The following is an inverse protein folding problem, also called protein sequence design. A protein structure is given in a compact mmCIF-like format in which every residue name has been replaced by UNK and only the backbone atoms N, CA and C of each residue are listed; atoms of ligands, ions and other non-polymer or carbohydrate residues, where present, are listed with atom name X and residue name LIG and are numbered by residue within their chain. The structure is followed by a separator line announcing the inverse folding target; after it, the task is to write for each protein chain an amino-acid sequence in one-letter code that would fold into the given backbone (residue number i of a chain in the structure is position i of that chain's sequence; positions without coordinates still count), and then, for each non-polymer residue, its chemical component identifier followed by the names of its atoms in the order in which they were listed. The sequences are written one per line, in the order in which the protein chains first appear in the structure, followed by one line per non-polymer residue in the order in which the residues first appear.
data_IF_797285733412
#
_entry.id   IF_797285733412
#
_cell.length_a   1.000
_cell.length_b   1.000
_cell.length_c   1.000
_cell.angle_alpha   90.00
_cell.angle_beta   90.00
_cell.angle_gamma   90.00
#
_symmetry.space_group_name_H-M   'P 1'
#
loop_
_entity.id
_entity.type
_entity.pdbx_description
1 polymer ?
#
# COMPACT_ATOMS: atom_id res chain seq x y z
N UNK A 1 -23.07 17.01 -8.64
CA UNK A 1 -24.36 16.39 -8.23
C UNK A 1 -24.80 17.00 -6.50
N UNK A 2 -25.81 17.53 -6.21
CA UNK A 2 -25.99 18.05 -4.86
C UNK A 2 -26.91 17.37 -4.22
N UNK A 3 -26.26 16.56 -3.39
CA UNK A 3 -27.23 15.22 -2.57
C UNK A 3 -28.46 16.36 -1.93
N UNK A 4 -29.48 15.89 -1.66
CA UNK A 4 -30.32 16.78 -0.95
C UNK A 4 -30.68 16.80 0.49
N UNK A 5 -30.38 17.81 1.24
CA UNK A 5 -30.26 17.70 2.45
C UNK A 5 -30.74 16.49 3.79
N UNK A 6 -32.25 16.10 3.03
CA UNK A 6 -32.97 15.12 3.52
C UNK A 6 -31.89 13.83 3.55
N UNK A 7 -31.20 13.49 2.57
CA UNK A 7 -30.47 12.59 2.46
C UNK A 7 -28.91 12.61 3.21
N UNK A 8 -28.65 13.37 3.08
CA UNK A 8 -27.66 13.81 4.05
C UNK A 8 -28.00 13.66 5.62
N UNK A 9 -28.93 13.91 5.93
CA UNK A 9 -29.50 13.38 7.42
C UNK A 9 -29.92 12.26 7.44
N UNK A 10 -30.38 11.63 6.72
CA UNK A 10 -30.21 9.86 6.74
C UNK A 10 -29.06 9.63 6.50
N UNK A 11 -27.97 9.55 6.05
CA UNK A 11 -26.21 9.23 5.95
C UNK A 11 -26.19 9.79 7.08
N UNK A 12 -26.22 10.84 7.92
CA UNK A 12 -25.39 11.05 9.05
C UNK A 12 -26.65 9.78 10.34
N UNK A 13 -27.53 10.09 10.20
CA UNK A 13 -28.42 9.31 11.14
C UNK A 13 -28.04 7.91 11.12
N UNK A 14 -27.92 7.29 10.08
CA UNK A 14 -27.28 6.10 10.03
C UNK A 14 -26.10 5.15 10.09
N UNK A 15 -25.16 6.24 10.09
CA UNK A 15 -23.88 6.67 10.34
C UNK A 15 -23.68 6.50 11.89
N UNK A 16 -24.28 7.80 12.64
CA UNK A 16 -24.04 7.82 13.46
C UNK A 16 -24.99 6.92 14.85
N UNK A 17 -25.74 6.68 14.78
CA UNK A 17 -27.28 5.83 15.53
C UNK A 17 -27.17 4.87 15.73
N UNK A 18 -27.11 4.31 13.96
CA UNK A 18 -27.21 2.88 14.11
C UNK A 18 -25.93 1.90 13.48
N UNK A 19 -24.87 3.00 13.77
CA UNK A 19 -23.29 2.60 13.39
C UNK A 19 -23.27 1.60 11.60
N UNK A 20 -23.94 1.93 10.93
CA UNK A 20 -24.02 0.78 9.66
C UNK A 20 -22.17 1.30 8.92
N UNK A 21 -22.05 0.31 8.68
CA UNK A 21 -20.68 0.37 7.77
C UNK A 21 -21.28 1.09 6.03
N UNK A 22 -20.46 1.83 5.53
CA UNK A 22 -21.08 2.50 4.11
C UNK A 22 -21.63 1.89 3.13
N UNK A 23 -20.72 0.55 3.11
CA UNK A 23 -21.84 -0.09 2.34
C UNK A 23 -22.47 -0.70 2.21
N UNK A 24 -23.30 -0.65 3.64
CA UNK A 24 -24.89 -0.71 3.98
C UNK A 24 -25.81 0.75 3.56
N UNK A 25 -25.20 2.05 4.05
CA UNK A 25 -26.02 2.65 3.76
C UNK A 25 -26.18 3.10 2.34
N UNK A 26 -25.24 2.47 1.66
CA UNK A 26 -24.76 3.08 0.08
C UNK A 26 -26.20 2.52 -0.64
N UNK A 27 -26.16 0.97 -0.04
CA UNK A 27 -27.42 -0.69 -0.54
C UNK A 27 -28.56 0.64 0.19
N UNK A 28 -28.94 0.36 0.62
CA UNK A 28 -30.08 1.35 1.24
C UNK A 28 -30.73 2.43 0.49
N UNK A 29 -29.90 3.28 0.62
CA UNK A 29 -30.15 4.68 -0.13
C UNK A 29 -29.84 4.90 -1.76
N UNK A 30 -29.46 4.08 -2.39
CA UNK A 30 -29.25 3.92 -3.83
C UNK A 30 -27.81 4.71 -4.06
N UNK A 31 -27.06 5.31 -3.21
CA UNK A 31 -26.14 6.69 -2.93
C UNK A 31 -24.69 5.87 -3.35
N UNK A 32 -24.07 6.33 -4.42
CA UNK A 32 -22.40 5.85 -4.84
C UNK A 32 -21.77 6.07 -3.41
N UNK A 33 -21.12 4.90 -2.64
CA UNK A 33 -20.09 5.09 -1.92
C UNK A 33 -19.24 6.16 -1.81
N UNK A 34 -18.69 6.67 -2.43
CA UNK A 34 -18.35 7.91 -2.87
C UNK A 34 -18.74 9.01 -2.20
N UNK A 35 -20.17 9.41 -2.72
CA UNK A 35 -20.66 10.73 -2.22
C UNK A 35 -21.25 10.60 -0.92
N UNK A 36 -21.47 9.72 -0.07
CA UNK A 36 -21.52 8.42 1.63
C UNK A 36 -20.06 9.72 1.62
N UNK A 37 -19.02 9.02 1.61
CA UNK A 37 -17.88 9.18 2.08
C UNK A 37 -17.38 11.14 1.69
N UNK A 38 -17.79 11.52 1.00
CA UNK A 38 -17.66 13.03 0.84
C UNK A 38 -19.10 13.85 1.65
N UNK A 39 -19.93 13.46 2.25
CA UNK A 39 -20.44 13.68 3.31
C UNK A 39 -20.02 13.37 4.58
N UNK A 40 -20.04 12.18 4.69
CA UNK A 40 -19.18 11.83 6.72
C UNK A 40 -17.80 12.68 6.42
N UNK A 41 -17.24 13.05 5.44
CA UNK A 41 -15.40 13.86 5.85
C UNK A 41 -16.42 15.17 6.08
N UNK A 42 -16.92 15.50 4.88
CA UNK A 42 -17.63 17.14 5.39
C UNK A 42 -18.49 17.14 6.82
N UNK A 43 -18.89 16.13 7.35
CA UNK A 43 -19.39 16.36 8.62
C UNK A 43 -18.15 15.77 9.78
N UNK A 44 -16.87 16.02 9.08
CA UNK A 44 -15.63 15.93 10.23
C UNK A 44 -15.36 13.91 10.64
N UNK A 45 -16.15 13.48 9.70
CA UNK A 45 -15.83 12.13 9.83
C UNK A 45 -14.91 11.57 9.25
N UNK A 46 -13.46 12.08 9.68
CA UNK A 46 -12.11 11.00 8.76
C UNK A 46 -12.54 10.04 8.36
N UNK A 47 -12.07 10.09 7.30
CA UNK A 47 -12.38 8.63 6.67
C UNK A 47 -11.15 7.64 7.57
N UNK A 48 -11.88 6.37 7.77
CA UNK A 48 -10.87 5.69 8.90
C UNK A 48 -9.98 5.08 7.49
N UNK A 49 -8.99 5.58 7.61
CA UNK A 49 -7.59 4.42 6.69
C UNK A 49 -7.79 3.31 6.60
N UNK A 50 -8.33 3.07 5.35
CA UNK A 50 -8.51 1.02 5.51
C UNK A 50 -7.29 0.79 5.73
N UNK A 51 -7.28 0.09 7.56
CA UNK A 51 -5.78 0.12 7.99
C UNK A 51 -5.25 -1.16 6.87
N UNK A 52 -4.01 -0.84 6.43
CA UNK A 52 -3.68 -1.47 5.47
C UNK A 52 -3.32 -2.77 6.32
N UNK A 53 -4.72 -4.15 5.68
CA UNK A 53 -4.78 -5.38 6.72
C UNK A 53 -3.27 -5.95 6.96
N UNK A 54 -2.82 -5.65 8.21
CA UNK A 54 -1.40 -6.62 8.17
C UNK A 54 -1.71 -7.70 7.72
N UNK A 55 -0.11 -7.80 6.71
CA UNK A 55 -0.13 -8.56 5.85
C UNK A 55 0.37 -10.08 6.55
N UNK A 56 0.73 -10.94 6.06
CA UNK A 56 1.32 -12.14 7.00
C UNK A 56 2.41 -12.40 7.14
N UNK A 57 3.43 -11.02 6.13
CA UNK A 57 5.08 -10.95 6.07
C UNK A 57 5.21 -10.14 7.49
N UNK A 58 4.36 -9.35 7.98
CA UNK A 58 4.78 -8.14 8.79
C UNK A 58 5.20 -8.98 10.12
N UNK A 59 4.84 -10.11 10.59
CA UNK A 59 5.48 -10.47 11.34
C UNK A 59 6.92 -11.08 11.30
N UNK A 60 7.19 -11.00 9.62
CA UNK A 60 8.86 -11.54 9.18
C UNK A 60 9.24 -10.31 8.63
N UNK A 61 8.72 -9.13 8.81
CA UNK A 61 9.19 -7.62 7.93
C UNK A 61 10.39 -7.45 8.86
N UNK A 62 10.57 -7.37 10.20
CA UNK A 62 11.65 -7.24 11.00
C UNK A 62 13.42 -8.16 10.71
N UNK A 63 12.99 -9.17 10.46
CA UNK A 63 13.92 -10.06 9.93
C UNK A 63 14.50 -10.03 8.33
N UNK A 64 13.50 -9.33 7.82
CA UNK A 64 13.65 -9.84 6.84
C UNK A 64 14.74 -7.99 6.57
N UNK A 65 14.39 -7.27 6.74
CA UNK A 65 15.27 -6.04 6.86
C UNK A 65 16.54 -5.85 7.37
N UNK A 66 16.65 -7.00 8.76
CA UNK A 66 17.88 -7.35 9.29
C UNK A 66 18.54 -7.71 8.12
N UNK A 67 18.17 -8.82 7.56
CA UNK A 67 18.79 -9.27 6.44
C UNK A 67 19.21 -8.61 5.04
N UNK A 68 18.69 -7.83 5.01
CA UNK A 68 18.76 -6.96 3.84
C UNK A 68 19.74 -5.95 3.62
N UNK A 69 19.95 -5.41 4.95
CA UNK A 69 20.76 -4.50 5.68
C UNK A 69 22.22 -5.09 5.48
N UNK A 70 22.31 -6.38 6.02
CA UNK A 70 23.34 -6.99 6.19
C UNK A 70 24.02 -7.53 4.81
N UNK A 71 22.89 -8.02 3.72
CA UNK A 71 23.08 -9.04 2.39
C UNK A 71 22.37 -8.20 1.42
N UNK A 72 22.39 -6.87 1.06
CA UNK A 72 21.70 -6.39 0.36
C UNK A 72 21.53 -6.67 -1.19
N UNK A 73 22.20 -7.55 -1.88
CA UNK A 73 22.12 -8.19 -3.22
C UNK A 73 21.44 -10.06 -2.63
N UNK A 74 21.23 -10.51 -1.95
CA UNK A 74 20.45 -11.52 -1.67
C UNK A 74 19.24 -11.94 -2.17
N UNK A 75 19.10 -12.79 -2.75
CA UNK A 75 18.22 -13.57 -3.65
C UNK A 75 16.82 -13.32 -2.52
N UNK A 76 15.76 -12.61 -3.19
CA UNK A 76 14.10 -13.06 -2.52
C UNK A 76 13.87 -14.09 -1.91
N UNK A 77 13.91 -15.53 -3.20
CA UNK A 77 14.09 -16.67 -3.62
C UNK A 77 14.77 -17.42 -1.86
N UNK A 78 15.72 -17.02 -1.36
CA UNK A 78 16.29 -17.44 -0.52
C UNK A 78 15.99 -16.88 1.02
N UNK A 79 15.70 -15.72 0.99
CA UNK A 79 14.46 -14.83 2.20
C UNK A 79 13.66 -15.59 2.47
N UNK A 80 13.17 -16.07 1.23
CA UNK A 80 11.47 -16.96 1.15
C UNK A 80 11.64 -18.47 2.33
N UNK A 81 12.87 -19.27 1.33
CA UNK A 81 13.65 -20.28 2.24
C UNK A 81 13.28 -20.09 3.72
N UNK A 82 14.36 -18.75 3.92
CA UNK A 82 14.71 -18.77 5.50
C UNK A 82 13.43 -18.09 6.61
N UNK A 83 12.37 -17.90 5.63
CA UNK A 83 10.99 -17.51 6.65
C UNK A 83 10.32 -18.74 6.29
N UNK A 84 9.99 -19.53 5.30
CA UNK A 84 9.32 -20.53 5.34
C UNK A 84 9.75 -21.66 6.62
N UNK A 85 11.29 -21.63 7.18
CA UNK A 85 11.82 -22.30 7.66
C UNK A 85 11.00 -22.05 9.17
N UNK A 86 10.97 -20.81 9.51
CA UNK A 86 10.03 -19.77 10.65
C UNK A 86 8.65 -20.35 11.09
N UNK A 87 8.19 -20.96 9.74
CA UNK A 87 6.71 -20.89 9.65
C UNK A 87 6.07 -19.90 9.01
N UNK A 88 6.47 -19.34 7.91
CA UNK A 88 5.69 -18.84 6.87
C UNK A 88 4.90 -19.44 5.78
N UNK A 89 3.59 -19.31 6.04
CA UNK A 89 2.43 -20.09 5.26
C UNK A 89 1.98 -19.26 4.09
N UNK A 90 2.49 -18.35 3.93
CA UNK A 90 2.53 -17.33 2.15
C UNK A 90 2.54 -17.65 1.39
N UNK A 91 2.61 -17.54 -0.03
CA UNK A 91 3.07 -18.00 -1.46
C UNK A 91 4.13 -17.39 -1.70
N UNK A 92 4.75 -17.87 -2.24
CA UNK A 92 6.17 -17.64 -2.45
C UNK A 92 6.32 -15.88 -3.78
N UNK A 93 5.24 -16.33 -4.67
CA UNK A 93 4.96 -14.92 -5.62
C UNK A 93 4.89 -13.62 -4.79
N UNK A 94 3.57 -13.72 -3.96
CA UNK A 94 3.15 -12.46 -2.80
C UNK A 94 4.39 -11.78 -2.05
N UNK A 95 5.27 -13.00 -1.12
CA UNK A 95 6.26 -12.72 -0.63
C UNK A 95 7.37 -12.01 -1.89
N UNK A 96 7.57 -12.18 -3.00
CA UNK A 96 8.94 -11.53 -3.89
C UNK A 96 8.20 -10.29 -4.12
N UNK A 97 7.24 -9.94 -4.19
CA UNK A 97 6.58 -9.19 -4.42
C UNK A 97 6.50 -7.38 -3.41
N UNK A 98 6.44 -8.06 -2.40
CA UNK A 98 6.22 -7.28 -1.12
C UNK A 98 8.08 -6.79 -0.88
N UNK A 99 8.76 -7.97 -1.12
CA UNK A 99 10.43 -7.91 -1.23
C UNK A 99 10.79 -6.98 -1.63
N UNK A 100 10.30 -6.63 -2.95
CA UNK A 100 10.78 -5.51 -4.03
C UNK A 100 10.33 -4.42 -3.77
N UNK A 101 9.26 -4.09 -2.97
CA UNK A 101 8.90 -2.80 -2.23
C UNK A 101 9.63 -2.34 -1.09
N UNK A 102 10.08 -3.40 -0.59
CA UNK A 102 11.09 -2.89 0.71
C UNK A 102 12.83 -3.12 0.30
N UNK A 103 13.38 -3.51 -0.61
CA UNK A 103 14.63 -3.83 -1.13
C UNK A 103 14.59 -2.23 -1.00
N UNK A 104 16.22 -1.63 -0.64
CA UNK A 104 16.47 -0.38 -0.79
C UNK A 104 17.49 -0.37 -2.13
N UNK A 105 16.33 0.69 -3.00
CA UNK A 105 16.79 0.68 -4.49
C UNK A 105 18.29 1.71 -4.95
N UNK A 106 19.33 0.64 -5.64
CA UNK A 106 20.49 1.10 -5.66
C UNK A 106 20.63 2.78 -6.13
N UNK A 107 20.94 3.55 -5.31
CA UNK A 107 21.09 5.04 -6.37
C UNK A 107 21.79 4.68 -7.66
N UNK A 108 21.55 5.17 -8.76
CA UNK A 108 21.85 4.56 -10.17
C UNK A 108 23.71 5.86 -9.57
N UNK A 109 24.25 4.95 -10.23
CA UNK A 109 25.78 5.92 -10.20
C UNK A 109 25.61 6.76 -11.01
N UNK A 110 26.22 8.41 -10.35
CA UNK A 110 25.84 9.34 -11.28
C UNK A 110 27.32 9.32 -12.51
N UNK A 111 26.89 8.70 -13.74
CA UNK A 111 27.76 8.21 -14.46
C UNK A 111 27.87 9.60 -15.41
N UNK A 112 29.37 10.54 -15.42
CA UNK A 112 29.24 11.59 -16.70
C UNK A 112 29.54 11.18 -17.58
N UNK A 113 28.29 11.20 -18.72
CA UNK A 113 28.38 11.10 -20.08
C UNK A 113 29.36 11.71 -20.92
N UNK A 114 30.38 11.75 -21.20
CA UNK A 114 31.59 12.00 -22.32
C UNK A 114 30.90 12.03 -23.57
N UNK A 115 30.70 13.01 -23.88
CA UNK A 115 30.51 13.13 -25.42
C UNK A 115 31.44 13.51 -26.25
N UNK A 116 32.00 12.81 -26.66
CA UNK A 116 33.82 12.86 -27.91
C UNK A 116 32.93 13.11 -29.11
N UNK A 117 33.28 14.21 -30.01
CA UNK A 117 33.21 14.18 -31.12
C UNK A 117 34.03 13.25 -32.09
N UNK A 118 33.56 12.76 -33.00
CA UNK A 118 34.42 12.08 -34.33
C UNK A 118 35.54 12.31 -34.41
N UNK A 119 36.59 11.90 -34.02
CA UNK A 119 37.97 12.38 -34.13
C UNK A 119 38.91 12.40 -32.73
N UNK A 120 38.17 12.86 -31.53
CA UNK A 120 38.34 13.57 -30.31
C UNK A 120 39.56 12.29 -29.17
N UNK A 121 39.66 10.97 -29.84
CA UNK A 121 40.24 9.37 -29.08
C UNK A 121 41.39 9.27 -30.10
N UNK A 122 42.47 9.71 -30.47
CA UNK A 122 43.56 8.94 -31.06
C UNK A 122 44.55 8.87 -30.21
N UNK A 123 44.58 7.80 -29.13
CA UNK A 123 45.93 6.78 -28.64
C UNK A 123 45.65 5.49 -28.00
#
# INVERSE_FOLDING_TARGET
MTISQEKEAQILRYHHVEKWPVGTISRQLGIHHDAINRVLSQAGILKAERSQRASLIDDYLPFVLKTLEQYPLLCASRLYAMVKERGYTGGPDHFRHLIAEHRPRKIPEAFQRLKTLQGEQAQ
#
